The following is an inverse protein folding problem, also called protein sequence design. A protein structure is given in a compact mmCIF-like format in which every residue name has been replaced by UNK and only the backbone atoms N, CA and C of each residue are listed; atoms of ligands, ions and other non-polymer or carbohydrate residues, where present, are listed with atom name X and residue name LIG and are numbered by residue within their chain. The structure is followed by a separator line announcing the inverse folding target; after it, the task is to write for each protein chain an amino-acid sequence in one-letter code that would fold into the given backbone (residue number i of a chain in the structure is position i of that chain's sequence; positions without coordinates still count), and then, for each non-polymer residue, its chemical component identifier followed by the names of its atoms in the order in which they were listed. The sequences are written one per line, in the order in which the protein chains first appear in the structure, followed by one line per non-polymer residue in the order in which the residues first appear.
data_IF_210007179222
#
_entry.id   IF_210007179222
#
_cell.length_a   1.000
_cell.length_b   1.000
_cell.length_c   1.000
_cell.angle_alpha   90.00
_cell.angle_beta   90.00
_cell.angle_gamma   90.00
#
_symmetry.space_group_name_H-M   'P 1'
#
loop_
_entity.id
_entity.type
_entity.pdbx_description
1 polymer ?
#
# COMPACT_ATOMS: atom_id res chain seq x y z
N UNK A 1 12.34 21.43 -2.21
CA UNK A 1 10.65 21.09 -1.98
C UNK A 1 10.34 20.41 -3.75
N UNK A 2 9.82 19.17 -3.57
CA UNK A 2 9.39 18.65 -5.27
C UNK A 2 8.34 19.23 -5.78
N UNK A 3 8.45 19.91 -6.62
CA UNK A 3 7.15 20.45 -7.21
C UNK A 3 6.48 19.29 -8.35
N UNK A 4 5.76 18.82 -6.77
CA UNK A 4 4.68 17.67 -7.29
C UNK A 4 3.10 18.50 -7.29
N UNK A 5 3.04 18.49 -8.44
CA UNK A 5 1.43 19.05 -8.81
C UNK A 5 0.43 18.49 -7.88
N UNK A 6 -0.86 19.47 -7.46
CA UNK A 6 -1.67 19.00 -6.51
C UNK A 6 -2.17 17.33 -7.38
N UNK A 7 -2.55 17.24 -7.94
CA UNK A 7 -3.31 16.02 -8.93
C UNK A 7 -1.96 15.41 -8.62
N UNK A 8 -0.85 14.94 -8.75
CA UNK A 8 -0.16 14.05 -9.01
C UNK A 8 -0.52 13.42 -7.03
N UNK A 9 -0.49 14.45 -6.19
CA UNK A 9 -0.47 13.96 -4.80
C UNK A 9 -1.25 12.85 -4.63
N UNK A 10 -2.87 13.44 -5.46
CA UNK A 10 -3.66 12.77 -5.20
C UNK A 10 -4.54 11.72 -5.56
N UNK A 11 -3.40 11.59 -7.11
CA UNK A 11 -2.94 10.17 -7.72
C UNK A 11 -2.28 9.05 -7.04
N UNK A 12 -0.88 9.67 -6.44
CA UNK A 12 -0.35 8.58 -5.28
C UNK A 12 -1.29 8.20 -4.32
N UNK A 13 -1.81 9.10 -3.78
CA UNK A 13 -2.82 8.76 -2.14
C UNK A 13 -3.62 7.45 -3.19
N UNK A 14 -3.84 7.76 -3.97
CA UNK A 14 -4.87 6.44 -4.87
C UNK A 14 -4.12 5.15 -5.26
N UNK A 15 -3.12 4.94 -5.66
CA UNK A 15 -1.90 4.31 -5.32
C UNK A 15 -1.96 3.10 -4.12
N UNK A 16 -1.75 4.43 -3.21
CA UNK A 16 -1.54 4.17 -1.34
C UNK A 16 -2.60 3.36 -0.96
N UNK A 17 -3.79 3.95 -1.14
CA UNK A 17 -5.46 2.91 -0.93
C UNK A 17 -5.36 2.45 -1.56
N UNK A 18 -5.10 1.77 -2.97
CA UNK A 18 -5.47 0.78 -4.10
C UNK A 18 -4.47 -0.30 -3.47
N UNK A 19 -2.86 -0.35 -2.64
CA UNK A 19 -2.09 -0.97 -2.69
C UNK A 19 -2.08 -1.42 -1.24
N UNK A 20 -3.12 -0.80 -0.44
CA UNK A 20 -3.79 -1.42 1.12
C UNK A 20 -4.74 -1.78 1.01
N UNK A 21 -5.90 -2.05 0.17
CA UNK A 21 -6.93 -2.70 -0.36
C UNK A 21 -6.39 -4.20 -0.78
N UNK A 22 -5.57 -3.86 -1.68
CA UNK A 22 -5.09 -5.05 -2.45
C UNK A 22 -4.31 -6.07 -1.28
N UNK A 23 -3.89 -4.74 -0.43
CA UNK A 23 -2.94 -5.70 1.18
C UNK A 23 -3.67 -6.72 1.35
N UNK A 24 -5.55 -6.01 1.91
CA UNK A 24 -5.94 -6.69 2.87
C UNK A 24 -6.81 -8.06 1.91
N UNK A 25 -7.10 -7.56 0.53
CA UNK A 25 -7.61 -8.80 0.08
C UNK A 25 -6.30 -9.68 -0.07
N UNK A 26 -5.29 -9.98 -0.19
CA UNK A 26 -3.99 -10.66 -0.17
C UNK A 26 -3.92 -11.21 1.27
N UNK A 27 -3.97 -10.69 2.39
CA UNK A 27 -4.30 -11.76 3.92
C UNK A 27 -5.54 -11.81 4.41
N UNK A 28 -6.50 -11.72 3.45
CA UNK A 28 -7.77 -12.74 3.70
C UNK A 28 -7.60 -14.15 2.63
N UNK A 29 -7.12 -13.52 1.34
CA UNK A 29 -6.88 -14.97 0.69
C UNK A 29 -5.91 -16.07 1.52
N UNK A 30 -5.07 -15.07 1.81
CA UNK A 30 -4.09 -16.05 2.55
C UNK A 30 -4.30 -17.00 3.93
N UNK A 31 -5.17 -16.18 4.94
CA UNK A 31 -5.76 -17.08 6.14
C UNK A 31 -6.87 -17.77 5.94
N UNK A 32 -7.67 -17.85 5.08
CA UNK A 32 -9.02 -18.28 4.85
C UNK A 32 -9.04 -19.21 3.65
N UNK A 33 -8.41 -19.12 2.27
CA UNK A 33 -8.64 -19.71 1.44
C UNK A 33 -7.50 -20.57 1.11
N UNK A 34 -6.63 -20.63 1.52
CA UNK A 34 -5.21 -21.45 1.29
C UNK A 34 -4.75 -22.23 2.79
N UNK A 35 -5.22 -23.46 2.18
CA UNK A 35 -4.76 -24.92 3.30
C UNK A 35 -3.29 -24.89 4.17
N UNK A 36 -2.65 -24.41 3.07
CA UNK A 36 -1.49 -24.53 2.75
C UNK A 36 -0.67 -23.60 3.39
N UNK A 37 0.18 -24.09 5.13
CA UNK A 37 0.57 -23.49 5.96
C UNK A 37 2.05 -22.59 5.14
N UNK A 38 3.13 -22.92 4.58
CA UNK A 38 3.92 -22.44 3.73
C UNK A 38 3.68 -21.44 2.73
N UNK A 39 2.38 -22.03 1.95
CA UNK A 39 1.79 -20.79 0.99
C UNK A 39 1.18 -19.44 1.73
N UNK A 40 0.66 -19.61 2.88
CA UNK A 40 -0.27 -18.95 3.40
C UNK A 40 1.38 -17.59 4.03
N UNK A 41 1.95 -18.23 4.48
CA UNK A 41 3.05 -17.57 5.10
C UNK A 41 3.79 -16.56 3.78
N UNK A 42 4.13 -17.30 2.57
CA UNK A 42 4.58 -16.89 1.20
C UNK A 42 3.72 -15.21 0.79
N UNK A 43 2.28 -15.46 0.54
CA UNK A 43 1.52 -14.66 0.55
C UNK A 43 1.08 -13.20 1.29
N UNK A 44 1.09 -14.03 2.66
CA UNK A 44 1.45 -12.73 4.07
C UNK A 44 2.60 -11.93 3.88
N UNK A 45 3.81 -12.42 3.05
CA UNK A 45 4.68 -11.72 3.10
C UNK A 45 4.68 -10.80 2.28
N UNK A 46 3.86 -11.10 1.34
CA UNK A 46 4.12 -10.55 -0.13
C UNK A 46 2.84 -9.02 0.07
N UNK A 47 1.81 -9.31 0.86
CA UNK A 47 0.76 -8.10 1.66
C UNK A 47 1.64 -7.46 2.56
N UNK A 48 2.20 -8.09 3.58
CA UNK A 48 3.19 -6.84 4.19
C UNK A 48 4.31 -5.83 3.40
N UNK A 49 4.86 -6.35 2.37
CA UNK A 49 5.45 -5.59 1.76
C UNK A 49 4.89 -4.31 0.95
N UNK A 50 3.81 -5.02 0.21
CA UNK A 50 2.44 -3.86 0.15
C UNK A 50 2.50 -3.18 0.73
N UNK A 51 2.19 -3.68 2.12
CA UNK A 51 1.52 -2.40 3.18
C UNK A 51 2.83 -1.40 3.93
N UNK A 52 4.02 -2.02 3.29
CA UNK A 52 5.24 -1.26 3.77
C UNK A 52 5.37 -0.27 2.26
N UNK A 53 5.11 -0.85 1.26
CA UNK A 53 5.24 0.20 0.10
C UNK A 53 4.11 1.15 -0.22
N UNK A 54 2.83 1.16 0.78
CA UNK A 54 1.91 1.96 0.60
C UNK A 54 1.90 3.03 1.61
N UNK A 55 2.84 3.23 2.59
CA UNK A 55 3.54 3.53 3.59
C UNK A 55 4.80 4.03 3.19
N UNK A 56 5.31 3.83 2.33
CA UNK A 56 6.41 4.55 1.68
C UNK A 56 5.80 5.84 0.61
N UNK A 57 4.83 5.61 -0.02
CA UNK A 57 3.69 6.45 -0.97
C UNK A 57 3.27 7.35 -0.22
N UNK A 58 3.26 7.36 1.38
CA UNK A 58 2.15 8.33 1.51
C UNK A 58 3.32 9.14 2.31
N UNK A 59 4.63 9.44 2.45
CA UNK A 59 5.70 10.33 2.84
C UNK A 59 5.56 11.63 1.75
N UNK A 60 5.85 11.59 0.58
CA UNK A 60 5.66 12.48 -0.06
C UNK A 60 4.20 13.17 -0.56
N UNK A 61 3.05 12.72 -0.38
CA UNK A 61 1.52 13.18 0.11
C UNK A 61 1.57 14.16 1.49
N UNK A 62 2.18 13.96 2.81
CA UNK A 62 2.44 14.08 3.65
C UNK A 62 3.32 15.61 3.63
N UNK A 63 4.71 15.19 2.96
CA UNK A 63 5.66 16.34 2.50
C UNK A 63 5.02 17.61 1.81
N UNK A 64 4.54 17.06 0.53
CA UNK A 64 3.52 18.05 -0.38
C UNK A 64 2.46 18.87 -0.09
N UNK A 65 2.56 18.60 1.41
CA UNK A 65 0.72 19.10 1.83
C UNK A 65 1.28 20.67 2.90
N UNK A 66 2.67 20.98 3.21
CA UNK A 66 3.02 22.50 3.89
C UNK A 66 2.70 23.21 3.04
N UNK A 67 2.22 23.48 1.63
CA UNK A 67 1.95 24.74 1.67
C UNK A 67 0.31 24.96 1.46
N UNK A 68 -0.50 25.29 2.98
CA UNK A 68 -1.69 25.42 3.48
C UNK A 68 -1.09 26.64 4.52
#
# INVERSE_FOLDING_TARGET
MFDISRMNLMWISFYSLGAMALAAVLIYVARYKIPSRPISIMVSLIAWALLIFAFLLMIPVLGGSSHA
#
